data_IF_178912223962
#
_entry.id   IF_178912223962
#
_cell.length_a   1.000
_cell.length_b   1.000
_cell.length_c   1.000
_cell.angle_alpha   90.00
_cell.angle_beta   90.00
_cell.angle_gamma   90.00
#
_symmetry.space_group_name_H-M   'P 1'
#
loop_
_entity.id
_entity.type
_entity.pdbx_description
1 polymer ?
#
# COMPACT_ATOMS: atom_id res chain seq x y z
N UNK A 1 -24.03 12.79 -15.85
CA UNK A 1 -23.53 11.92 -15.95
C UNK A 1 -23.10 12.05 -14.45
N UNK A 2 -23.31 10.44 -14.25
CA UNK A 2 -23.11 9.77 -12.88
C UNK A 2 -21.46 10.17 -12.53
N UNK A 3 -21.43 10.98 -11.80
CA UNK A 3 -20.09 11.41 -10.52
C UNK A 3 -19.41 9.86 -10.07
N UNK A 4 -18.50 9.99 -11.03
CA UNK A 4 -17.36 8.59 -10.52
C UNK A 4 -16.67 8.67 -8.89
N UNK A 5 -17.08 7.79 -8.61
CA UNK A 5 -16.24 7.68 -6.81
C UNK A 5 -14.94 7.64 -6.85
N UNK A 6 -14.00 7.70 -5.72
CA UNK A 6 -12.68 7.25 -6.16
C UNK A 6 -12.46 6.01 -5.93
N UNK A 7 -13.76 4.71 -5.23
CA UNK A 7 -13.63 3.59 -5.20
C UNK A 7 -14.19 3.15 -6.50
N UNK A 8 -14.54 3.67 -7.73
CA UNK A 8 -14.81 3.55 -8.70
C UNK A 8 -14.17 3.84 -9.90
N UNK A 9 -12.80 4.81 -9.24
CA UNK A 9 -11.48 5.22 -9.91
C UNK A 9 -10.47 3.69 -10.48
N UNK A 10 -10.39 3.38 -8.81
CA UNK A 10 -9.22 2.58 -8.14
C UNK A 10 -9.89 1.02 -8.74
N UNK A 11 -11.14 0.57 -9.23
CA UNK A 11 -11.31 -0.55 -9.64
C UNK A 11 -11.85 -0.46 -10.91
N UNK A 12 -11.77 0.22 -11.95
CA UNK A 12 -11.97 0.51 -13.32
C UNK A 12 -10.97 -0.55 -14.12
N UNK A 13 -10.01 -0.64 -13.51
CA UNK A 13 -8.69 -1.46 -14.36
C UNK A 13 -8.53 -2.73 -13.98
N UNK A 14 -9.12 -3.33 -12.83
CA UNK A 14 -9.36 -3.80 -12.43
C UNK A 14 -8.89 -5.97 -13.09
N UNK A 15 -7.73 -6.60 -13.21
CA UNK A 15 -7.49 -7.33 -13.38
C UNK A 15 -7.36 -8.90 -13.00
N UNK A 16 -7.12 -8.62 -11.67
CA UNK A 16 -7.22 -9.54 -10.41
C UNK A 16 -8.35 -10.04 -9.70
N UNK A 17 -9.41 -9.27 -10.46
CA UNK A 17 -10.73 -9.65 -9.45
C UNK A 17 -11.36 -9.20 -7.95
N UNK A 18 -10.33 -8.26 -7.41
CA UNK A 18 -10.34 -7.25 -6.57
C UNK A 18 -11.30 -6.55 -6.38
N UNK A 19 -11.84 -5.91 -7.65
CA UNK A 19 -13.19 -4.98 -7.52
C UNK A 19 -15.06 -6.56 -7.27
N UNK A 20 -13.99 -7.79 -7.13
CA UNK A 20 -15.57 -8.56 -6.56
C UNK A 20 -15.85 -8.08 -5.08
N UNK A 21 -14.26 -7.85 -4.33
CA UNK A 21 -14.21 -7.67 -2.88
C UNK A 21 -15.47 -6.57 -2.58
N UNK A 22 -15.36 -5.24 -3.89
CA UNK A 22 -16.69 -4.42 -2.77
C UNK A 22 -17.79 -4.67 -2.31
N UNK A 23 -18.15 -5.67 -2.45
CA UNK A 23 -19.82 -5.97 -2.69
C UNK A 23 -19.56 -6.34 -0.64
N UNK A 24 -18.38 -6.73 -0.74
CA UNK A 24 -18.12 -7.02 1.02
C UNK A 24 -17.64 -5.94 1.96
N UNK A 25 -17.64 -4.39 1.16
CA UNK A 25 -16.67 -3.39 1.63
C UNK A 25 -17.78 -2.11 1.88
N UNK A 26 -17.88 -1.39 3.28
CA UNK A 26 -18.40 -0.26 3.13
C UNK A 26 -18.50 0.89 1.88
N UNK A 27 -19.56 1.31 1.10
CA UNK A 27 -19.61 2.18 -0.02
C UNK A 27 -18.58 3.41 -0.26
N UNK A 28 -17.85 3.52 1.07
CA UNK A 28 -16.66 4.91 1.01
C UNK A 28 -15.49 4.06 1.56
N UNK A 29 -15.39 2.99 1.30
CA UNK A 29 -14.30 2.30 2.02
C UNK A 29 -12.60 3.04 2.04
N UNK A 30 -12.53 3.88 0.72
CA UNK A 30 -11.64 4.21 0.89
C UNK A 30 -10.76 5.63 1.57
N UNK A 31 -12.44 6.49 2.02
CA UNK A 31 -12.74 7.54 2.87
C UNK A 31 -12.73 7.01 4.24
N UNK A 32 -13.64 5.95 4.97
CA UNK A 32 -13.17 5.29 6.20
C UNK A 32 -11.35 4.89 6.42
N UNK A 33 -10.67 4.09 5.27
CA UNK A 33 -9.55 4.07 6.03
C UNK A 33 -8.36 5.78 5.78
N UNK A 34 -9.09 6.47 5.44
CA UNK A 34 -8.21 7.78 5.20
C UNK A 34 -8.33 8.11 6.46
N UNK A 35 -9.60 8.40 6.69
CA UNK A 35 -9.97 8.65 7.97
C UNK A 35 -9.35 8.15 9.65
N UNK A 36 -9.36 7.06 9.44
CA UNK A 36 -9.03 6.30 10.12
C UNK A 36 -7.22 6.06 10.28
N UNK A 37 -6.66 6.58 9.60
CA UNK A 37 -4.81 6.80 9.29
C UNK A 37 -5.25 8.38 10.06
N UNK A 38 -6.11 9.46 9.31
CA UNK A 38 -5.89 10.80 10.28
C UNK A 38 -5.97 10.82 11.46
N UNK A 39 -6.50 9.93 11.41
CA UNK A 39 -7.23 10.18 13.55
C UNK A 39 -5.74 9.70 14.39
N UNK A 40 -4.92 8.81 13.55
CA UNK A 40 -3.44 7.95 14.38
C UNK A 40 -2.48 8.79 13.88
N UNK A 41 -1.89 10.16 14.05
CA UNK A 41 -1.06 10.90 13.60
C UNK A 41 0.69 10.24 14.75
N UNK A 42 1.51 10.17 14.15
CA UNK A 42 2.97 9.57 14.56
C UNK A 42 3.52 8.45 13.49
N UNK A 43 3.83 7.51 14.34
CA UNK A 43 4.55 6.55 13.60
C UNK A 43 3.70 5.15 12.67
N UNK A 44 4.39 4.93 11.72
CA UNK A 44 3.30 4.04 10.67
C UNK A 44 4.39 3.07 10.15
N UNK A 45 3.63 1.54 10.29
CA UNK A 45 4.99 0.74 10.22
C UNK A 45 4.09 0.27 8.84
N UNK A 46 3.83 0.56 7.68
CA UNK A 46 3.76 -0.37 5.78
C UNK A 46 4.28 -1.55 5.84
N UNK A 47 3.54 -2.52 5.88
CA UNK A 47 4.28 -4.20 5.69
C UNK A 47 4.11 -4.22 4.28
N UNK A 48 5.28 -4.70 3.61
CA UNK A 48 4.86 -5.15 1.99
C UNK A 48 5.93 -6.10 1.51
N UNK A 49 5.83 -6.77 0.27
CA UNK A 49 6.65 -7.71 -0.06
C UNK A 49 5.94 -8.85 -0.05
N UNK A 50 5.86 -9.74 -1.30
CA UNK A 50 5.27 -10.76 -1.46
C UNK A 50 6.26 -12.04 -2.02
N UNK A 51 7.48 -12.83 -1.84
CA UNK A 51 8.15 -13.50 -2.19
C UNK A 51 7.42 -14.64 -3.37
N UNK A 52 7.87 -14.67 -4.31
CA UNK A 52 7.13 -15.48 -4.72
C UNK A 52 8.53 -17.35 -5.41
N UNK A 53 7.84 -18.33 -4.74
CA UNK A 53 8.67 -19.28 -4.82
C UNK A 53 9.17 -19.73 -6.22
N UNK A 54 8.11 -19.81 -7.18
CA UNK A 54 8.27 -20.32 -8.31
C UNK A 54 9.42 -19.34 -9.36
N UNK A 55 9.12 -18.27 -8.69
CA UNK A 55 9.78 -17.27 -9.94
C UNK A 55 11.12 -16.76 -8.91
N UNK A 56 11.56 -17.34 -7.94
CA UNK A 56 12.44 -17.27 -7.13
C UNK A 56 12.79 -15.79 -6.65
N UNK A 57 11.56 -14.65 -6.87
CA UNK A 57 11.79 -13.49 -6.92
C UNK A 57 10.82 -12.92 -6.30
N UNK A 58 10.55 -11.52 -5.23
CA UNK A 58 9.94 -10.68 -5.05
C UNK A 58 8.65 -10.43 -6.35
N UNK A 59 7.43 -10.13 -5.74
CA UNK A 59 6.30 -10.11 -6.12
C UNK A 59 6.76 -8.02 -6.59
N UNK A 60 5.76 -7.86 -7.39
CA UNK A 60 5.73 -6.39 -8.02
C UNK A 60 4.44 -6.21 -7.25
N UNK A 61 3.27 -6.03 -7.16
CA UNK A 61 2.22 -5.78 -6.69
C UNK A 61 2.50 -5.50 -5.07
N UNK A 62 2.29 -4.61 -4.16
CA UNK A 62 2.63 -4.30 -3.13
C UNK A 62 3.59 -3.19 -2.62
N UNK A 63 4.91 -3.22 -3.12
CA UNK A 63 5.98 -2.29 -2.81
C UNK A 63 5.99 -1.17 -3.44
N UNK A 64 5.10 -0.45 -4.52
CA UNK A 64 5.78 0.44 -4.98
C UNK A 64 4.24 0.80 -4.67
N UNK A 65 2.98 0.44 -4.21
CA UNK A 65 1.52 1.09 -3.12
C UNK A 65 1.81 1.82 -2.14
N UNK A 66 2.60 0.66 -1.72
CA UNK A 66 3.68 1.07 -0.12
C UNK A 66 4.24 2.25 0.08
N UNK A 67 4.80 2.12 -0.86
CA UNK A 67 6.25 3.77 -1.23
C UNK A 67 5.07 4.95 -1.69
N UNK A 68 4.56 4.67 -2.41
CA UNK A 68 3.49 5.73 -2.55
C UNK A 68 2.75 6.61 -1.46
N UNK A 69 2.00 5.40 -0.78
CA UNK A 69 1.19 5.41 0.43
C UNK A 69 2.15 6.03 1.62
N UNK A 70 3.60 6.00 1.91
CA UNK A 70 4.42 6.25 2.85
C UNK A 70 5.38 7.57 2.60
N UNK A 71 5.36 7.89 1.16
CA UNK A 71 5.80 9.25 0.37
C UNK A 71 5.02 10.13 1.54
N UNK A 72 3.04 9.78 0.79
CA UNK A 72 2.10 10.85 1.52
C UNK A 72 1.92 11.17 2.68
N UNK A 73 2.70 10.04 3.57
CA UNK A 73 2.11 10.19 4.56
C UNK A 73 3.56 10.45 5.99
N UNK A 74 4.74 10.11 4.72
CA UNK A 74 5.87 11.29 5.40
C UNK A 74 5.49 12.99 5.06
N UNK A 75 4.53 13.41 3.88
CA UNK A 75 4.77 14.82 3.90
C UNK A 75 3.60 15.30 4.64
N UNK A 76 2.50 14.25 5.25
CA UNK A 76 1.63 14.78 6.07
C UNK A 76 2.01 14.66 7.87
N UNK A 77 3.42 14.67 7.95
CA UNK A 77 4.09 14.79 8.92
C UNK A 77 4.79 13.38 9.90
N UNK A 78 4.16 12.12 9.07
CA UNK A 78 3.97 10.97 10.07
C UNK A 78 5.91 10.59 10.03
N UNK A 79 5.65 9.16 10.52
CA UNK A 79 6.77 8.82 11.14
C UNK A 79 7.01 7.11 9.87
N UNK A 80 7.19 7.16 9.41
CA UNK A 80 7.18 5.75 8.14
C UNK A 80 8.55 5.13 8.09
N UNK A 81 7.90 3.84 8.59
CA UNK A 81 8.82 2.78 8.17
C UNK A 81 8.45 1.66 7.38
N UNK A 82 9.14 0.93 6.44
CA UNK A 82 8.66 -0.22 5.72
C UNK A 82 9.36 -1.33 6.40
N UNK A 83 8.50 -2.45 6.56
CA UNK A 83 8.87 -3.50 6.72
C UNK A 83 8.79 -4.54 6.14
N UNK A 84 9.53 -6.23 5.27
CA UNK A 84 9.58 -6.64 4.67
C UNK A 84 10.40 -7.49 5.04
N UNK A 85 10.41 -9.07 4.49
CA UNK A 85 10.77 -10.38 4.75
C UNK A 85 11.94 -9.96 3.72
N UNK A 86 13.59 -10.91 4.31
CA UNK A 86 14.69 -10.80 3.79
C UNK A 86 14.90 -10.83 2.14
N UNK A 87 14.06 -11.62 1.34
CA UNK A 87 13.64 -12.21 0.63
C UNK A 87 13.27 -11.02 -0.64
N UNK A 88 12.62 -10.15 0.27
CA UNK A 88 11.78 -8.48 -0.16
C UNK A 88 13.02 -7.66 0.28
N UNK A 89 14.10 -7.47 0.85
CA UNK A 89 14.33 -6.49 1.11
C UNK A 89 15.01 -5.41 -0.08
N UNK A 90 15.87 -6.70 -0.63
CA UNK A 90 16.84 -5.41 -1.58
C UNK A 90 15.64 -4.88 -2.59
N UNK A 91 14.81 -5.12 -2.17
CA UNK A 91 13.50 -4.73 -3.76
C UNK A 91 12.71 -3.44 -3.14
N UNK A 92 12.42 -3.75 -1.97
CA UNK A 92 11.76 -2.81 -0.76
C UNK A 92 12.66 -1.61 -0.90
N UNK A 93 13.80 -1.66 -0.33
CA UNK A 93 14.87 -0.89 -0.07
C UNK A 93 15.30 0.16 -1.58
N UNK A 94 15.34 -0.46 -2.35
CA UNK A 94 15.69 -0.05 -3.79
C UNK A 94 14.81 1.06 -4.28
N UNK A 95 13.14 1.09 -3.74
CA UNK A 95 12.18 2.26 -4.24
C UNK A 95 11.97 2.98 -3.33
N UNK A 96 12.21 2.27 -1.60
CA UNK A 96 11.93 3.40 -1.34
C UNK A 96 12.46 4.17 -0.58
N UNK A 97 13.85 5.04 -1.09
CA UNK A 97 14.43 6.34 -1.28
C UNK A 97 15.52 6.54 -0.12
N UNK A 98 14.52 7.26 0.87
CA UNK A 98 14.70 7.73 2.21
C UNK A 98 13.94 7.68 3.88
N UNK A 99 13.42 6.35 3.36
CA UNK A 99 12.43 5.77 4.31
C UNK A 99 13.14 4.72 5.04
N UNK A 100 13.30 4.38 6.13
CA UNK A 100 13.78 3.71 7.11
C UNK A 100 13.25 2.25 6.40
N UNK A 101 13.48 1.25 5.91
CA UNK A 101 13.03 -0.13 5.66
C UNK A 101 13.68 -1.21 7.12
N UNK A 102 12.93 -2.11 7.50
CA UNK A 102 13.17 -2.86 8.41
C UNK A 102 13.17 -4.59 7.66
N UNK A 103 14.07 -4.82 8.16
CA UNK A 103 14.27 -6.49 7.68
C UNK A 103 13.64 -7.21 8.56
N UNK A 104 12.22 -7.78 9.00
CA UNK A 104 12.08 -9.14 9.76
C UNK A 104 11.94 -10.63 9.70
#
# INVERSE_FOLDING_TARGET
MIMQTVEDIILDFDKRNIASLRKHLPVNFCAEASNLILKNPGTVLITTGFYILAGAASETDGPPGAIALGEALSILGYDVFYITDKYSFSFVEAISKTNKVIEF
#
